data_IF_155476212546
#
_entry.id   IF_155476212546
#
_cell.length_a   1.000
_cell.length_b   1.000
_cell.length_c   1.000
_cell.angle_alpha   90.00
_cell.angle_beta   90.00
_cell.angle_gamma   90.00
#
_symmetry.space_group_name_H-M   'P 1'
#
loop_
_entity.id
_entity.type
_entity.pdbx_description
1 polymer ?
#
# COMPACT_ATOMS: atom_id res chain seq x y z
N UNK A 1 12.06 -1.09 44.27
CA UNK A 1 10.99 -1.96 43.65
C UNK A 1 11.74 -1.38 42.43
N UNK A 2 11.93 -2.34 41.45
CA UNK A 2 12.66 -2.08 39.77
C UNK A 2 10.96 -2.31 39.40
N UNK A 3 10.64 -1.64 38.58
CA UNK A 3 9.39 -1.60 37.52
C UNK A 3 9.89 -1.99 36.27
N UNK A 4 9.58 -3.60 36.47
CA UNK A 4 10.03 -4.55 35.18
C UNK A 4 8.78 -3.74 34.28
N UNK A 5 9.27 -3.06 33.49
CA UNK A 5 8.64 -2.59 32.16
C UNK A 5 8.42 -3.85 31.43
N UNK A 6 7.04 -4.85 31.41
CA UNK A 6 6.89 -5.77 30.29
C UNK A 6 6.57 -4.99 29.14
N UNK A 7 7.80 -4.91 28.41
CA UNK A 7 7.73 -4.83 27.33
C UNK A 7 6.71 -6.35 26.51
N UNK A 8 5.82 -5.51 26.08
CA UNK A 8 4.73 -6.38 25.61
C UNK A 8 5.39 -7.54 24.19
N UNK A 9 5.53 -8.85 24.90
CA UNK A 9 5.90 -9.38 23.28
C UNK A 9 5.61 -8.61 22.09
N UNK A 10 5.75 -8.22 21.11
CA UNK A 10 5.24 -8.42 19.90
C UNK A 10 5.25 -9.79 19.11
N UNK A 11 3.93 -10.24 19.44
CA UNK A 11 2.81 -11.57 18.85
C UNK A 11 2.83 -11.18 17.41
N UNK A 12 2.94 -12.17 16.83
CA UNK A 12 2.80 -12.44 15.37
C UNK A 12 0.89 -12.35 15.06
N UNK A 13 0.48 -11.74 13.87
CA UNK A 13 -0.81 -12.24 13.93
C UNK A 13 -1.38 -13.63 13.62
N UNK A 14 -2.32 -14.15 13.95
CA UNK A 14 -2.80 -15.39 13.62
C UNK A 14 -3.32 -15.61 12.11
N UNK A 15 -3.57 -14.38 11.68
CA UNK A 15 -3.41 -14.66 10.00
C UNK A 15 -2.71 -13.07 9.56
N UNK A 16 -2.40 -13.55 7.90
CA UNK A 16 -2.21 -12.02 7.30
C UNK A 16 -3.08 -12.47 6.39
N UNK A 17 -3.68 -10.91 6.24
CA UNK A 17 -3.97 -10.55 4.42
C UNK A 17 -2.88 -9.92 3.59
N UNK A 18 -2.51 -10.63 2.38
CA UNK A 18 -1.75 -9.94 1.57
C UNK A 18 -2.88 -8.42 0.92
N UNK A 19 -1.53 -7.52 0.96
CA UNK A 19 -2.57 -6.27 0.45
C UNK A 19 -2.73 -6.31 -1.06
N UNK A 20 -1.95 -6.95 -1.87
CA UNK A 20 -1.83 -7.37 -3.27
C UNK A 20 -2.84 -8.05 -3.90
N UNK A 21 -2.67 -9.32 -3.29
CA UNK A 21 -4.06 -10.55 -3.87
C UNK A 21 -4.90 -10.80 -3.00
N UNK A 22 -5.32 -9.88 -1.54
CA UNK A 22 -6.22 -10.43 -0.40
C UNK A 22 -5.92 -11.80 -0.03
N UNK A 23 -5.36 -12.76 -0.63
CA UNK A 23 -5.61 -13.94 0.22
C UNK A 23 -4.95 -14.03 1.64
N UNK A 24 -5.59 -14.59 2.44
CA UNK A 24 -5.51 -14.80 3.67
C UNK A 24 -4.64 -16.08 4.31
N UNK A 25 -3.50 -15.96 4.87
CA UNK A 25 -2.58 -16.93 5.18
C UNK A 25 -2.09 -16.96 6.56
N UNK A 26 -1.80 -18.17 7.66
CA UNK A 26 -1.21 -18.08 8.55
C UNK A 26 0.24 -17.31 8.32
N UNK A 27 1.17 -17.04 9.60
CA UNK A 27 2.39 -16.10 8.92
C UNK A 27 3.50 -17.21 8.73
N UNK A 28 3.68 -18.54 9.07
CA UNK A 28 4.06 -19.76 9.05
C UNK A 28 4.55 -20.21 7.38
N UNK A 29 3.22 -19.81 6.81
CA UNK A 29 3.05 -19.79 5.41
C UNK A 29 3.90 -19.32 4.35
N UNK A 30 4.22 -17.80 4.94
CA UNK A 30 4.97 -16.90 4.13
C UNK A 30 6.49 -17.08 3.38
N UNK A 31 6.43 -16.85 2.33
CA UNK A 31 7.26 -17.00 1.87
C UNK A 31 8.65 -15.64 1.34
N UNK A 32 9.86 -16.23 1.79
CA UNK A 32 10.91 -15.21 1.77
C UNK A 32 11.70 -15.19 0.54
N UNK A 33 12.46 -13.94 0.47
CA UNK A 33 13.21 -13.68 -0.52
C UNK A 33 14.23 -13.99 -0.71
N UNK A 34 14.99 -14.46 -1.54
CA UNK A 34 16.45 -14.92 -1.13
C UNK A 34 17.51 -13.75 -1.84
N UNK A 35 18.53 -13.89 -1.30
CA UNK A 35 19.77 -12.58 -1.25
C UNK A 35 20.67 -13.18 -2.41
N UNK A 36 21.34 -14.09 -2.33
CA UNK A 36 21.98 -15.21 -3.03
C UNK A 36 21.84 -14.33 -4.62
N UNK A 37 23.03 -13.99 -5.54
CA UNK A 37 22.34 -13.58 -7.12
C UNK A 37 21.77 -15.08 -7.78
N UNK A 38 22.40 -15.96 -7.34
CA UNK A 38 21.91 -16.98 -8.48
C UNK A 38 20.96 -17.95 -8.15
N UNK A 39 20.22 -17.69 -6.62
CA UNK A 39 18.90 -18.39 -6.46
C UNK A 39 18.09 -16.71 -7.09
N UNK A 40 17.89 -16.68 -8.52
CA UNK A 40 17.01 -16.71 -9.28
C UNK A 40 15.66 -17.39 -9.66
N UNK A 41 14.64 -16.73 -10.83
CA UNK A 41 13.93 -17.88 -11.16
C UNK A 41 12.34 -18.16 -10.37
N UNK A 42 11.66 -16.84 -10.05
CA UNK A 42 10.61 -16.95 -9.25
C UNK A 42 9.24 -17.90 -10.49
N UNK A 43 8.57 -18.55 -9.90
CA UNK A 43 7.55 -19.30 -10.28
C UNK A 43 6.18 -18.30 -10.56
N UNK A 44 6.45 -17.01 -10.30
CA UNK A 44 5.05 -16.55 -10.26
C UNK A 44 6.05 -14.88 -11.08
N UNK A 45 6.58 -14.54 -10.92
CA UNK A 45 7.31 -13.14 -10.89
C UNK A 45 8.03 -13.41 -12.22
N UNK A 46 8.30 -14.29 -12.49
CA UNK A 46 9.48 -14.80 -13.85
C UNK A 46 11.22 -14.59 -13.47
N UNK A 47 11.96 -15.07 -14.36
CA UNK A 47 13.41 -15.28 -14.53
C UNK A 47 13.88 -14.40 -13.63
N UNK A 48 13.63 -12.97 -13.61
CA UNK A 48 14.31 -11.65 -13.62
C UNK A 48 14.54 -11.72 -11.88
N UNK A 49 13.70 -12.32 -10.93
CA UNK A 49 12.81 -12.06 -10.05
C UNK A 49 14.11 -13.08 -8.91
N UNK A 50 14.76 -12.77 -8.22
CA UNK A 50 14.98 -13.57 -6.71
C UNK A 50 13.73 -14.44 -6.63
N UNK A 51 14.35 -15.80 -5.98
CA UNK A 51 13.42 -17.06 -6.06
C UNK A 51 12.75 -16.44 -4.66
N UNK A 52 11.48 -17.41 -4.67
CA UNK A 52 10.83 -17.06 -2.89
C UNK A 52 10.46 -18.44 -2.72
N UNK A 53 11.37 -18.66 -1.32
CA UNK A 53 11.20 -19.82 -0.46
C UNK A 53 10.45 -20.27 0.41
N UNK A 54 10.21 -21.49 1.09
CA UNK A 54 9.47 -21.40 2.09
C UNK A 54 10.49 -21.66 3.08
N UNK A 55 10.75 -21.06 4.22
CA UNK A 55 11.94 -21.59 5.33
C UNK A 55 12.52 -22.63 6.12
N UNK A 56 13.48 -23.10 6.07
CA UNK A 56 13.43 -24.22 6.89
C UNK A 56 14.77 -24.35 7.90
N UNK A 57 15.20 -23.14 7.55
CA UNK A 57 16.57 -22.59 8.37
C UNK A 57 16.15 -21.61 8.95
N UNK A 58 16.72 -20.93 10.13
CA UNK A 58 17.00 -19.81 10.65
C UNK A 58 17.96 -19.31 11.50
N UNK A 59 18.76 -18.37 11.24
CA UNK A 59 19.89 -17.52 11.76
C UNK A 59 18.99 -17.35 13.84
N UNK A 60 20.15 -17.11 14.09
CA UNK A 60 19.81 -16.78 15.87
C UNK A 60 18.95 -15.33 15.81
N UNK A 61 18.89 -14.70 14.90
CA UNK A 61 18.35 -13.36 15.38
C UNK A 61 16.78 -13.29 14.23
N UNK A 62 16.22 -14.80 14.31
CA UNK A 62 15.18 -15.15 13.22
C UNK A 62 15.32 -14.68 11.45
N UNK A 63 16.27 -14.66 11.30
CA UNK A 63 16.26 -14.50 9.05
C UNK A 63 16.34 -15.62 9.04
N UNK A 64 15.54 -15.70 8.11
CA UNK A 64 15.47 -17.07 7.12
C UNK A 64 16.75 -17.28 6.92
N UNK A 65 17.15 -18.32 6.32
CA UNK A 65 18.72 -18.41 5.63
C UNK A 65 18.00 -19.12 4.51
N UNK A 66 18.67 -18.75 3.02
CA UNK A 66 18.02 -19.53 2.00
C UNK A 66 19.05 -20.51 1.98
N UNK A 67 19.04 -21.35 0.41
CA UNK A 67 19.35 -22.35 -0.07
C UNK A 67 20.74 -22.14 -0.07
N UNK A 68 21.96 -20.98 0.08
CA UNK A 68 23.26 -21.10 -0.14
C UNK A 68 23.21 -20.27 1.41
N UNK A 69 22.55 -20.08 2.80
CA UNK A 69 22.87 -20.30 3.51
C UNK A 69 23.01 -18.23 4.04
N UNK A 70 22.62 -17.40 2.93
CA UNK A 70 22.20 -16.15 3.35
C UNK A 70 20.87 -15.61 3.96
N UNK A 71 21.36 -14.70 4.78
CA UNK A 71 20.03 -14.15 5.34
C UNK A 71 19.27 -13.47 4.85
N UNK A 72 17.69 -13.68 4.90
CA UNK A 72 16.95 -13.14 3.81
C UNK A 72 16.17 -12.71 5.00
N UNK A 73 15.76 -11.27 4.66
CA UNK A 73 14.87 -10.40 4.89
C UNK A 73 14.03 -10.07 5.20
N UNK A 74 13.18 -10.22 3.36
CA UNK A 74 12.02 -9.53 3.12
C UNK A 74 11.43 -10.84 2.94
N UNK A 75 10.00 -10.54 3.01
CA UNK A 75 8.92 -11.80 3.19
C UNK A 75 7.98 -11.54 1.80
N UNK A 76 7.44 -12.73 1.75
CA UNK A 76 6.39 -12.96 0.08
C UNK A 76 5.01 -13.54 0.76
N UNK A 77 3.93 -13.37 -0.09
CA UNK A 77 2.79 -14.21 0.18
C UNK A 77 2.84 -15.23 -0.84
N UNK A 78 2.44 -16.36 -0.23
CA UNK A 78 2.67 -17.74 -0.62
C UNK A 78 1.80 -17.35 -1.96
N UNK A 79 0.43 -16.83 -2.00
CA UNK A 79 -0.15 -16.85 -3.49
C UNK A 79 -0.15 -15.97 -4.47
N UNK A 80 0.69 -15.07 -4.01
CA UNK A 80 0.93 -14.15 -5.15
C UNK A 80 2.69 -13.62 -5.41
N UNK A 81 3.60 -13.94 -4.89
CA UNK A 81 4.76 -14.04 -4.51
C UNK A 81 5.49 -12.30 -4.16
N UNK A 82 4.69 -11.65 -4.21
CA UNK A 82 4.49 -10.14 -3.65
C UNK A 82 4.86 -9.84 -2.83
N UNK A 83 6.01 -9.61 -2.66
CA UNK A 83 6.33 -8.61 -1.11
C UNK A 83 5.80 -8.26 -0.37
N UNK A 84 5.61 -8.83 0.76
CA UNK A 84 4.39 -8.16 1.98
C UNK A 84 5.35 -7.35 3.29
N UNK A 85 5.31 -6.51 3.70
CA UNK A 85 5.97 -5.58 4.56
C UNK A 85 5.68 -6.34 5.94
N UNK A 86 6.84 -6.56 6.41
CA UNK A 86 7.46 -7.03 7.91
C UNK A 86 6.39 -6.73 9.16
N UNK A 87 5.55 -5.30 9.07
CA UNK A 87 4.57 -4.67 9.68
C UNK A 87 3.38 -5.14 9.63
N UNK A 88 2.89 -5.71 8.97
CA UNK A 88 1.54 -6.41 8.42
C UNK A 88 1.39 -8.33 8.53
N UNK A 89 2.68 -8.54 9.43
CA UNK A 89 2.75 -9.48 10.45
C UNK A 89 2.68 -9.54 11.64
N UNK A 90 2.69 -8.65 12.37
CA UNK A 90 2.72 -7.57 13.64
C UNK A 90 0.99 -6.56 13.98
N UNK A 91 0.96 -6.12 12.78
CA UNK A 91 -0.22 -5.13 13.08
C UNK A 91 -1.45 -5.48 11.74
N UNK A 92 -2.35 -5.08 12.61
CA UNK A 92 -4.02 -5.58 11.74
C UNK A 92 -3.92 -4.19 10.34
N UNK A 93 -3.94 -4.68 9.39
CA UNK A 93 -4.26 -3.67 8.25
C UNK A 93 -5.19 -4.11 7.88
N UNK A 94 -5.55 -2.14 7.52
CA UNK A 94 -6.98 -1.73 7.14
C UNK A 94 -6.96 -1.17 5.88
N UNK A 95 -8.06 -1.30 4.81
CA UNK A 95 -7.82 -0.99 3.24
C UNK A 95 -8.58 0.05 3.37
N UNK A 96 -8.57 0.84 2.40
CA UNK A 96 -9.13 1.93 2.08
C UNK A 96 -9.21 1.90 0.41
N UNK A 97 -9.96 2.27 -0.11
CA UNK A 97 -10.03 2.62 -1.61
C UNK A 97 -10.80 4.46 -1.96
N UNK A 98 -9.69 4.72 -3.00
CA UNK A 98 -10.20 5.90 -3.45
C UNK A 98 -10.84 5.15 -5.06
N UNK A 99 -12.55 6.02 -5.15
CA UNK A 99 -12.55 5.21 -6.46
C UNK A 99 -13.27 7.01 -6.71
N UNK A 100 -13.29 7.25 -8.25
CA UNK A 100 -14.25 8.06 -9.23
C UNK A 100 -13.39 7.70 -10.58
N UNK A 101 -14.31 8.85 -11.32
CA UNK A 101 -13.85 9.08 -12.46
C UNK A 101 -12.45 9.67 -13.34
N UNK A 102 -12.39 8.85 -14.76
CA UNK A 102 -11.23 9.27 -14.95
C UNK A 102 -10.72 10.75 -14.90
N UNK A 103 -9.28 11.02 -14.31
CA UNK A 103 -9.06 12.63 -14.33
C UNK A 103 -9.96 13.10 -13.02
N UNK A 104 -10.71 12.50 -12.52
CA UNK A 104 -11.63 13.29 -11.25
C UNK A 104 -10.66 13.86 -10.03
N UNK A 105 -9.36 13.90 -9.85
CA UNK A 105 -8.45 14.10 -9.09
C UNK A 105 -8.09 13.33 -8.19
N UNK A 106 -8.18 12.02 -8.30
CA UNK A 106 -7.55 10.79 -7.22
C UNK A 106 -6.33 10.72 -6.77
N UNK A 107 -5.69 11.01 -7.79
CA UNK A 107 -3.78 11.31 -7.32
C UNK A 107 -3.74 12.51 -6.86
N UNK A 108 -4.08 13.20 -6.82
CA UNK A 108 -4.43 14.44 -6.10
C UNK A 108 -4.70 14.56 -4.63
N UNK A 109 -6.15 13.99 -4.81
CA UNK A 109 -6.42 13.77 -3.59
C UNK A 109 -5.58 13.07 -2.76
N UNK A 110 -5.03 11.95 -3.30
CA UNK A 110 -4.58 10.86 -2.22
C UNK A 110 -3.00 11.55 -1.80
N UNK A 111 -1.87 12.34 -2.62
CA UNK A 111 -0.86 13.16 -2.41
C UNK A 111 -1.38 14.24 -0.82
N UNK A 112 -2.62 14.76 -1.10
CA UNK A 112 -2.89 15.90 -0.71
C UNK A 112 -3.55 15.07 0.73
N UNK A 113 -4.30 14.21 0.81
CA UNK A 113 -4.54 13.34 2.02
C UNK A 113 -3.42 12.88 2.65
N UNK A 114 -1.93 12.22 2.21
CA UNK A 114 -1.10 11.76 2.91
C UNK A 114 -0.04 12.82 3.53
N UNK A 115 -0.05 13.47 2.65
CA UNK A 115 0.67 15.05 2.92
C UNK A 115 -0.05 15.60 4.51
N UNK A 116 -1.27 15.83 4.27
CA UNK A 116 -2.46 16.57 5.70
C UNK A 116 -2.17 15.00 6.55
N UNK A 117 -2.04 14.28 6.75
CA UNK A 117 -2.35 13.05 7.37
C UNK A 117 -0.94 12.94 8.27
N UNK A 118 -0.04 12.66 7.45
CA UNK A 118 1.82 13.00 8.09
C UNK A 118 2.16 14.16 9.21
N UNK A 119 1.24 15.22 8.76
CA UNK A 119 1.18 16.47 9.69
C UNK A 119 0.52 16.45 10.66
N UNK A 120 -0.85 16.17 10.47
CA UNK A 120 -2.35 16.50 11.13
C UNK A 120 -2.31 15.51 12.15
N UNK A 121 -1.74 14.11 12.50
CA UNK A 121 -1.49 13.11 13.08
C UNK A 121 -1.00 13.53 14.05
N UNK A 122 0.22 13.68 14.24
CA UNK A 122 1.11 13.72 15.34
C UNK A 122 0.94 15.10 16.14
N UNK A 123 0.61 16.09 15.69
CA UNK A 123 0.01 17.25 16.32
C UNK A 123 -1.29 17.43 16.98
N UNK A 124 -2.37 17.16 16.14
CA UNK A 124 -4.27 16.75 16.78
C UNK A 124 -4.29 15.80 17.45
N UNK A 125 -3.15 14.24 16.96
CA UNK A 125 -4.24 13.01 17.55
C UNK A 125 -3.29 12.58 18.20
N UNK A 126 -1.87 13.07 18.16
CA UNK A 126 -0.57 12.07 18.91
C UNK A 126 0.06 10.66 18.63
N UNK A 127 -0.23 10.49 17.04
CA UNK A 127 -0.01 9.38 16.29
C UNK A 127 0.72 9.47 15.13
N UNK A 128 1.91 9.15 14.71
CA UNK A 128 3.03 9.01 13.81
C UNK A 128 2.45 8.40 12.83
N UNK A 129 2.73 9.00 11.46
CA UNK A 129 2.08 8.08 10.42
C UNK A 129 3.66 8.10 9.48
N UNK A 130 4.08 6.47 9.08
CA UNK A 130 5.20 6.25 8.75
C UNK A 130 5.15 5.02 7.76
N UNK A 131 5.98 5.36 7.06
CA UNK A 131 6.14 4.11 5.35
C UNK A 131 6.02 2.91 6.10
N UNK A 132 5.23 1.88 5.74
CA UNK A 132 5.43 0.65 5.58
C UNK A 132 6.10 0.07 4.93
N UNK A 133 5.85 0.87 3.32
CA UNK A 133 6.89 0.54 2.27
C UNK A 133 7.49 1.28 1.49
N UNK A 134 8.53 1.65 1.86
CA UNK A 134 8.94 2.85 1.22
C UNK A 134 8.91 2.71 -0.37
N UNK A 135 9.39 1.48 -0.99
CA UNK A 135 9.57 0.86 -2.26
C UNK A 135 8.46 1.05 -3.13
N UNK A 136 7.02 0.45 -2.64
CA UNK A 136 5.71 0.71 -2.85
C UNK A 136 4.91 1.81 -2.84
N UNK A 137 5.86 3.25 -1.55
CA UNK A 137 5.28 3.94 -1.76
C UNK A 137 6.30 5.32 -2.90
N UNK A 138 7.10 5.06 -3.54
CA UNK A 138 8.05 5.71 -4.26
C UNK A 138 7.19 6.66 -5.21
N UNK A 139 5.69 6.27 -5.54
CA UNK A 139 5.01 7.23 -6.87
C UNK A 139 4.34 8.23 -5.86
N UNK A 140 4.17 7.80 -4.63
CA UNK A 140 3.50 8.73 -4.29
C UNK A 140 3.98 9.95 -3.68
N UNK A 141 5.27 9.35 -2.96
CA UNK A 141 6.39 10.19 -2.55
C UNK A 141 6.74 11.75 -3.65
N UNK A 142 7.02 10.84 -5.09
CA UNK A 142 6.86 12.08 -6.39
C UNK A 142 5.94 12.74 -6.65
N UNK A 143 4.25 12.33 -6.15
CA UNK A 143 3.25 12.98 -6.70
C UNK A 143 3.33 14.39 -5.10
N UNK A 144 3.73 14.03 -4.12
CA UNK A 144 3.50 14.93 -3.05
C UNK A 144 4.84 15.96 -3.50
N UNK A 145 6.34 15.23 -3.81
CA UNK A 145 7.69 16.01 -4.40
C UNK A 145 6.45 17.42 -5.34
N UNK A 146 6.29 16.66 -6.06
CA UNK A 146 4.88 17.48 -7.38
C UNK A 146 4.50 18.99 -6.95
N UNK A 147 3.70 17.91 -5.89
CA UNK A 147 2.70 19.41 -5.39
C UNK A 147 3.27 20.20 -4.67
N UNK A 148 3.81 19.88 -3.51
CA UNK A 148 4.34 20.65 -1.69
C UNK A 148 5.24 21.50 -1.92
N UNK A 149 6.44 20.61 -2.86
CA UNK A 149 7.89 20.57 -2.60
C UNK A 149 8.56 21.44 -4.22
N UNK A 150 7.59 21.97 -4.30
CA UNK A 150 7.81 22.56 -6.18
C UNK A 150 8.62 24.26 -5.62
N UNK A 151 9.51 24.44 -6.29
CA UNK A 151 10.59 25.47 -6.21
C UNK A 151 9.02 26.79 -6.37
N UNK A 152 8.60 26.71 -7.26
CA UNK A 152 7.41 28.30 -7.39
C UNK A 152 5.73 27.66 -7.17
N UNK A 153 5.59 28.18 -5.83
CA UNK A 153 4.29 27.92 -4.97
C UNK A 153 2.97 28.01 -6.31
N UNK A 154 3.06 29.23 -7.05
CA UNK A 154 1.96 29.50 -7.74
C UNK A 154 2.19 28.95 -9.11
N UNK A 155 2.56 28.13 -9.07
CA UNK A 155 3.24 27.57 -10.75
C UNK A 155 1.68 26.35 -10.61
N UNK A 156 0.99 25.90 -11.60
CA UNK A 156 0.05 24.69 -11.78
C UNK A 156 0.77 24.13 -11.56
N UNK A 157 0.71 22.55 -11.15
CA UNK A 157 1.69 21.64 -11.34
C UNK A 157 0.50 19.91 -12.06
N UNK A 158 0.97 19.37 -12.91
CA UNK A 158 0.30 18.58 -13.62
C UNK A 158 0.77 17.25 -12.75
N UNK A 159 0.15 15.95 -12.10
CA UNK A 159 0.41 14.95 -11.95
C UNK A 159 -0.04 14.02 -13.21
N UNK A 160 0.42 13.37 -13.40
CA UNK A 160 0.59 11.94 -14.60
C UNK A 160 -0.59 11.58 -14.13
N UNK A 161 -1.69 10.87 -15.36
CA UNK A 161 -2.77 9.96 -15.22
C UNK A 161 -2.24 8.84 -14.59
N UNK A 162 -3.11 8.11 -13.95
CA UNK A 162 -3.10 6.59 -13.56
C UNK A 162 -3.44 6.12 -14.37
N UNK A 163 -2.38 5.20 -15.05
CA UNK A 163 -3.16 4.25 -16.05
C UNK A 163 -3.38 2.96 -15.95
N UNK A 164 -4.06 2.30 -16.20
CA UNK A 164 -4.42 0.35 -15.77
C UNK A 164 -3.16 -0.20 -15.85
N UNK A 165 -1.87 0.03 -16.59
CA UNK A 165 -1.04 -0.60 -16.66
C UNK A 165 0.35 0.46 -16.34
N UNK A 166 1.46 -0.30 -15.48
CA UNK A 166 2.59 0.80 -15.06
C UNK A 166 3.20 0.79 -13.67
N UNK A 167 3.64 1.08 -12.85
CA UNK A 167 4.26 1.41 -12.16
C UNK A 167 3.21 1.25 -10.49
N UNK A 168 2.32 1.09 -10.71
CA UNK A 168 0.87 1.30 -9.72
C UNK A 168 0.13 -0.72 -9.43
N UNK A 169 0.45 -1.11 -10.62
CA UNK A 169 0.59 -2.72 -10.74
C UNK A 169 1.41 -3.50 -11.13
N UNK A 170 1.48 -4.66 -10.71
CA UNK A 170 2.09 -5.92 -10.66
C UNK A 170 1.27 -6.90 -11.20
N UNK A 171 2.57 -7.46 -12.28
CA UNK A 171 1.88 -8.53 -12.61
C UNK A 171 2.46 -9.78 -12.46
N UNK A 172 1.62 -10.72 -12.03
CA UNK A 172 1.89 -12.13 -11.54
C UNK A 172 1.35 -13.50 -12.24
N UNK A 173 1.77 -14.44 -12.78
CA UNK A 173 1.52 -15.57 -13.31
C UNK A 173 1.00 -16.55 -12.22
N UNK A 174 -0.37 -16.77 -12.48
CA UNK A 174 -1.36 -17.39 -11.63
C UNK A 174 -1.68 -18.69 -12.44
N UNK A 175 -0.79 -20.01 -12.45
CA UNK A 175 -1.73 -21.04 -13.07
C UNK A 175 -1.37 -20.92 -14.50
N UNK A 176 -1.99 -20.78 -15.54
CA UNK A 176 -1.89 -20.31 -16.87
C UNK A 176 -2.66 -19.08 -17.61
N UNK A 177 -2.53 -18.23 -16.31
CA UNK A 177 -2.67 -16.79 -16.81
C UNK A 177 -2.07 -15.78 -16.09
N UNK A 178 -1.85 -14.92 -16.48
CA UNK A 178 -1.11 -13.20 -16.07
C UNK A 178 -2.27 -12.65 -15.45
N UNK A 179 -2.11 -12.27 -14.13
CA UNK A 179 -2.93 -11.56 -13.24
C UNK A 179 -2.31 -10.56 -13.26
N UNK A 180 -3.12 -8.98 -13.47
CA UNK A 180 -2.38 -8.12 -12.80
C UNK A 180 -3.13 -7.56 -11.64
N UNK A 181 -2.28 -7.29 -10.98
CA UNK A 181 -2.79 -6.77 -8.79
C UNK A 181 -2.45 -5.32 -8.91
N UNK A 182 -3.40 -4.78 -8.20
CA UNK A 182 -2.91 -2.73 -7.53
C UNK A 182 -2.04 -2.95 -6.67
N UNK A 183 -1.20 -2.44 -6.75
CA UNK A 183 0.27 -1.85 -5.90
C UNK A 183 -0.63 -1.07 -4.61
N UNK A 184 -0.80 -1.57 -3.38
CA UNK A 184 -1.37 -0.20 -2.53
C UNK A 184 -0.14 1.04 -2.01
N UNK A 185 -0.67 1.90 -1.22
CA UNK A 185 0.02 2.78 -0.70
C UNK A 185 0.22 2.22 1.00
N UNK A 186 1.07 2.12 1.42
CA UNK A 186 1.21 1.20 2.88
C UNK A 186 1.20 2.13 3.54
N UNK A 187 1.33 2.33 5.32
CA UNK A 187 1.55 3.32 5.91
C UNK A 187 1.29 3.01 7.59
N UNK A 188 2.17 2.76 8.34
CA UNK A 188 1.99 2.18 9.83
C UNK A 188 1.72 3.67 10.67
N UNK A 189 0.24 3.08 11.17
CA UNK A 189 -0.39 4.22 12.01
C UNK A 189 0.24 3.60 13.64
N UNK A 190 1.35 4.84 14.14
CA UNK A 190 1.50 4.35 15.97
C UNK A 190 1.07 5.42 16.69
N UNK A 191 0.65 4.84 17.86
CA UNK A 191 0.70 5.95 19.19
C UNK A 191 2.22 6.68 19.32
N UNK A 192 1.79 8.20 19.36
CA UNK A 192 3.28 8.49 19.89
C UNK A 192 3.59 8.45 21.71
N UNK A 193 4.72 8.65 22.21
CA UNK A 193 4.96 8.65 23.78
C UNK A 193 3.60 9.66 24.57
N UNK A 194 3.38 10.97 23.63
CA UNK A 194 1.93 11.57 24.20
C UNK A 194 0.47 11.39 24.18
N UNK A 195 0.59 9.99 23.71
CA UNK A 195 -0.84 9.79 23.05
C UNK A 195 -1.34 8.41 24.57
N UNK A 196 -2.51 9.03 24.98
CA UNK A 196 -3.06 8.53 25.92
C UNK A 196 -2.91 6.78 26.14
N UNK A 197 -3.20 6.23 24.98
CA UNK A 197 -3.34 4.88 24.90
C UNK A 197 -1.92 3.98 24.06
N UNK A 198 -0.51 4.77 24.81
CA UNK A 198 0.45 4.71 24.72
C UNK A 198 0.88 3.46 24.86
N UNK A 199 0.58 3.31 26.47
CA UNK A 199 0.90 1.82 26.97
C UNK A 199 0.55 0.40 26.20
N UNK A 200 -0.83 0.74 25.30
CA UNK A 200 -1.46 -0.09 24.84
C UNK A 200 -1.28 -0.12 23.07
N UNK A 201 0.17 0.62 22.58
CA UNK A 201 0.56 0.83 21.36
C UNK A 201 0.44 -0.05 20.71
N UNK A 202 0.73 -1.58 21.13
CA UNK A 202 0.79 -2.61 20.04
C UNK A 202 -0.67 -3.53 19.73
N UNK A 203 -1.76 -2.91 20.69
CA UNK A 203 -2.85 -3.41 20.33
C UNK A 203 -3.85 -2.53 19.43
N UNK A 204 -3.03 -0.93 19.68
CA UNK A 204 -4.05 -0.12 19.18
C UNK A 204 -3.45 0.54 17.48
N UNK A 205 -2.50 0.42 17.67
CA UNK A 205 -0.84 0.34 15.99
C UNK A 205 -1.96 -0.42 14.88
N UNK A 206 -1.79 0.52 13.91
CA UNK A 206 -1.98 -0.26 12.46
C UNK A 206 -1.68 -0.08 11.46
N UNK A 207 -1.55 -0.98 10.06
CA UNK A 207 -1.18 -0.73 8.89
C UNK A 207 -2.74 -0.26 8.38
N UNK A 208 -2.48 0.64 7.59
CA UNK A 208 -3.43 0.92 6.50
C UNK A 208 -2.87 1.16 5.16
N UNK A 209 -3.52 0.46 4.04
CA UNK A 209 -3.30 0.25 2.48
C UNK A 209 -4.25 1.13 2.02
N UNK A 210 -3.77 1.97 1.05
CA UNK A 210 -4.51 2.71 0.20
C UNK A 210 -4.10 2.53 -1.14
N UNK A 211 -5.62 2.01 -2.06
CA UNK A 211 -5.64 1.96 -3.32
C UNK A 211 -6.00 3.43 -4.02
N UNK A 212 -5.60 3.34 -4.87
CA UNK A 212 -5.87 4.47 -6.00
C UNK A 212 -5.75 3.48 -7.13
N UNK A 213 -6.60 3.29 -7.79
CA UNK A 213 -7.25 2.84 -9.04
C UNK A 213 -7.19 3.68 -10.48
N UNK A 214 -6.85 3.64 -11.34
CA UNK A 214 -7.45 4.28 -12.86
C UNK A 214 -8.77 4.53 -12.51
N UNK A 215 -9.28 5.53 -13.04
CA UNK A 215 -10.56 5.37 -13.62
C UNK A 215 -11.77 4.21 -14.39
N UNK A 216 -11.18 4.26 -15.26
CA UNK A 216 -11.61 3.43 -16.43
C UNK A 216 -11.67 1.89 -15.48
N UNK A 217 -10.83 1.54 -14.63
CA UNK A 217 -11.25 0.46 -13.49
C UNK A 217 -12.45 0.13 -13.02
N UNK A 218 -13.10 1.21 -13.09
CA UNK A 218 -14.30 1.45 -12.54
C UNK A 218 -15.54 1.47 -13.40
N UNK A 219 -15.52 1.17 -14.60
CA UNK A 219 -16.35 0.98 -15.83
C UNK A 219 -16.72 -0.65 -15.85
N UNK A 220 -18.03 -0.59 -16.36
CA UNK A 220 -18.83 -1.63 -16.60
C UNK A 220 -18.06 -2.60 -17.50
N UNK A 221 -17.58 -3.89 -17.09
CA UNK A 221 -16.71 -5.37 -17.55
C UNK A 221 -15.17 -5.23 -17.35
N UNK A 222 -14.84 -3.99 -16.68
CA UNK A 222 -13.41 -4.02 -16.36
C UNK A 222 -12.95 -4.54 -15.61
N UNK A 223 -13.70 -5.11 -14.50
CA UNK A 223 -13.02 -6.56 -13.36
C UNK A 223 -13.18 -7.29 -14.08
N UNK A 224 -12.10 -8.07 -14.27
CA UNK A 224 -11.75 -9.65 -15.07
C UNK A 224 -11.60 -10.31 -13.76
N UNK A 225 -11.83 -12.14 -13.87
CA UNK A 225 -10.95 -12.97 -13.00
C UNK A 225 -9.55 -12.70 -13.32
N UNK A 226 -8.76 -11.99 -14.55
CA UNK A 226 -7.61 -12.01 -14.57
C UNK A 226 -7.02 -10.90 -14.15
N UNK A 227 -7.88 -9.55 -13.81
CA UNK A 227 -8.27 -8.20 -13.25
C UNK A 227 -8.45 -7.79 -12.28
N UNK A 228 -8.58 -8.72 -11.05
CA UNK A 228 -9.50 -8.23 -10.12
C UNK A 228 -8.85 -6.96 -9.70
N UNK A 229 -9.02 -5.77 -10.22
CA UNK A 229 -8.19 -4.77 -9.86
C UNK A 229 -9.46 -3.78 -9.06
N UNK A 230 -10.43 -4.35 -9.20
CA UNK A 230 -11.74 -3.59 -8.08
C UNK A 230 -12.23 -4.41 -6.80
N UNK A 231 -11.62 -5.79 -6.39
CA UNK A 231 -11.55 -6.54 -5.32
C UNK A 231 -11.00 -5.66 -4.02
N UNK A 232 -10.57 -4.81 -3.34
CA UNK A 232 -9.61 -4.38 -2.35
C UNK A 232 -11.42 -3.24 -2.61
N UNK A 233 -12.42 -3.15 -3.15
CA UNK A 233 -13.99 -2.81 -2.68
C UNK A 233 -14.43 -2.54 -1.92
N UNK A 234 -15.12 -4.40 -2.13
CA UNK A 234 -15.51 -4.98 -0.85
C UNK A 234 -14.62 -5.20 0.08
N UNK A 235 -13.71 -4.73 0.09
CA UNK A 235 -12.62 -5.44 1.25
C UNK A 235 -12.30 -3.92 2.03
N UNK A 236 -12.34 -2.96 1.76
CA UNK A 236 -12.33 -1.30 2.11
C UNK A 236 -12.81 -1.11 3.19
N UNK A 237 -12.68 -0.70 4.00
CA UNK A 237 -13.46 -0.02 5.72
C UNK A 237 -13.96 1.35 5.30
N UNK A 238 -13.22 1.52 4.23
CA UNK A 238 -13.91 3.32 3.79
C UNK A 238 -13.66 3.59 2.28
N UNK A 239 -14.71 3.81 2.10
CA UNK A 239 -14.75 4.02 0.28
C UNK A 239 -14.72 5.56 0.13
N UNK A 240 -13.33 6.16 -0.56
CA UNK A 240 -13.21 7.68 -0.78
C UNK A 240 -13.71 7.97 -2.23
N UNK A 241 -14.74 8.76 -2.36
CA UNK A 241 -15.14 8.88 -4.14
C UNK A 241 -14.83 10.32 -4.06
N UNK A 242 -14.25 10.71 -5.03
CA UNK A 242 -13.54 11.70 -5.82
C UNK A 242 -14.45 11.68 -7.27
N UNK A 243 -15.18 13.62 -7.09
CA UNK A 243 -16.06 13.52 -7.65
C UNK A 243 -15.85 15.06 -8.03
N UNK A 244 -15.19 14.86 -9.83
CA UNK A 244 -14.86 16.39 -10.44
C UNK A 244 -16.28 17.05 -11.26
N UNK A 245 -17.17 17.74 -10.37
CA UNK A 245 -17.78 19.11 -11.15
C UNK A 245 -17.57 19.18 -12.39
N UNK A 246 -16.39 19.91 -12.71
CA UNK A 246 -16.53 20.23 -14.04
C UNK A 246 -16.43 19.47 -15.07
N UNK A 247 -16.31 18.13 -15.05
CA UNK A 247 -16.39 17.49 -15.79
C UNK A 247 -17.82 17.34 -16.16
N UNK A 248 -18.70 17.57 -15.60
CA UNK A 248 -20.03 17.73 -15.93
C UNK A 248 -20.64 19.05 -17.21
N UNK A 249 -20.60 18.93 -18.22
CA UNK A 249 -20.94 20.06 -19.25
C UNK A 249 -22.42 20.89 -18.50
N UNK A 250 -23.12 20.20 -17.78
CA UNK A 250 -24.01 21.02 -16.95
C UNK A 250 -23.94 22.02 -15.89
N UNK A 251 -22.68 21.36 -15.54
CA UNK A 251 -22.05 22.17 -13.97
C UNK A 251 -21.19 23.50 -14.93
N UNK A 252 -20.33 22.83 -15.63
CA UNK A 252 -19.94 24.21 -16.42
C UNK A 252 -20.61 25.18 -16.85
N UNK A 253 -21.76 24.78 -17.66
CA UNK A 253 -22.91 25.71 -18.18
C UNK A 253 -23.56 26.39 -17.24
N UNK A 254 -23.88 25.85 -15.52
CA UNK A 254 -24.64 26.86 -14.95
C UNK A 254 -24.10 27.84 -13.98
N UNK A 255 -22.18 27.90 -13.96
CA UNK A 255 -20.86 28.52 -13.41
C UNK A 255 -20.92 29.59 -14.69
N UNK A 256 -20.82 29.36 -15.86
CA UNK A 256 -20.48 30.48 -17.26
C UNK A 256 -21.44 31.69 -16.69
N UNK A 257 -19.76 32.57 -16.80
CA UNK A 257 -20.42 33.95 -16.68
C UNK A 257 -20.22 34.56 -15.19
N UNK A 258 -19.95 33.64 -14.39
CA UNK A 258 -20.10 33.64 -12.60
C UNK A 258 -18.25 32.96 -12.57
N UNK A 259 -17.86 32.25 -12.57
CA UNK A 259 -16.13 32.16 -12.16
C UNK A 259 -15.26 32.31 -14.12
N UNK A 260 -14.25 32.67 -13.60
CA UNK A 260 -12.99 33.04 -14.62
C UNK A 260 -11.95 31.48 -14.30
N UNK A 261 -12.53 30.47 -13.41
CA UNK A 261 -11.85 29.40 -13.51
C UNK A 261 -12.10 28.33 -15.09
N UNK A 262 -11.54 28.00 -15.56
CA UNK A 262 -11.47 26.88 -17.17
C UNK A 262 -12.30 26.43 -17.33
#
# INVERSE_FOLDING_TARGET
>A
MTDTTSSGELTLQAKVTCPHCWHSYVPEDSLWVSEHPDLIGDAKLGFEHARRFLPSRFSVEGDALDEQGHKSTRMACPSCHLEVPRPLYQLNNIFFSILGAPACGKSYFLASLTWGLRQNLPTRFRVSMNDADASSNARLHQYEEMQFLSGDPDKPVALEKTEEQGDLYDVVNMGDHSVTLPRPFMFTLQPTRKHPSYKHAQTVSKVISLYDNAGESFLPGADKSTSPVTRHLALSKALFFCFDPTQDPRFRKACAGKTDDP
#
